data_IF_639236257997
#
_entry.id   IF_639236257997
#
_cell.length_a   1.000
_cell.length_b   1.000
_cell.length_c   1.000
_cell.angle_alpha   90.00
_cell.angle_beta   90.00
_cell.angle_gamma   90.00
#
_symmetry.space_group_name_H-M   'P 1'
#
loop_
_entity.id
_entity.type
_entity.pdbx_description
1 polymer ?
#
# COMPACT_ATOMS: atom_id res chain seq x y z
N UNK A 1 -21.21 18.02 1.89
CA UNK A 1 -21.80 17.10 1.27
C UNK A 1 -21.01 15.96 2.34
N UNK A 2 -21.90 15.12 3.16
CA UNK A 2 -21.64 14.12 4.18
C UNK A 2 -20.66 12.88 3.26
N UNK A 3 -19.22 12.48 4.00
CA UNK A 3 -19.27 11.01 3.25
C UNK A 3 -19.62 10.33 2.84
N UNK A 4 -20.00 9.66 1.72
CA UNK A 4 -21.20 9.01 1.30
C UNK A 4 -20.79 7.17 1.49
N UNK A 5 -19.68 6.77 1.86
CA UNK A 5 -19.27 5.66 2.17
C UNK A 5 -19.91 5.03 3.71
N UNK A 6 -20.88 4.50 3.88
CA UNK A 6 -21.48 2.92 5.13
C UNK A 6 -20.37 2.90 5.66
N UNK A 7 -20.30 3.08 7.20
CA UNK A 7 -19.18 2.29 7.90
C UNK A 7 -19.00 0.96 7.83
N UNK A 8 -20.17 0.26 7.60
CA UNK A 8 -20.55 -1.25 7.36
C UNK A 8 -19.90 -1.51 5.79
N UNK A 9 -19.34 -0.93 4.84
CA UNK A 9 -19.08 -1.11 3.77
C UNK A 9 -16.91 -0.83 4.27
N UNK A 10 -16.92 -0.16 5.11
CA UNK A 10 -15.59 0.22 5.74
C UNK A 10 -15.21 -1.17 6.38
N UNK A 11 -15.82 -1.44 7.18
CA UNK A 11 -15.73 -2.80 8.33
C UNK A 11 -15.79 -3.47 7.19
N UNK A 12 -16.49 -3.97 6.48
CA UNK A 12 -16.55 -5.11 5.21
C UNK A 12 -15.09 -5.28 4.11
N UNK A 13 -14.36 -4.10 3.98
CA UNK A 13 -13.40 -3.80 3.41
C UNK A 13 -12.14 -4.20 3.89
N UNK A 14 -12.42 -3.67 5.27
CA UNK A 14 -11.21 -4.01 6.31
C UNK A 14 -10.78 -5.47 6.93
N UNK A 15 -11.86 -5.97 6.79
CA UNK A 15 -11.77 -7.44 7.20
C UNK A 15 -11.57 -8.46 5.58
N UNK A 16 -11.89 -8.09 4.02
CA UNK A 16 -11.34 -8.43 3.38
C UNK A 16 -9.93 -8.10 2.80
N UNK A 17 -9.71 -6.91 3.23
CA UNK A 17 -8.20 -6.83 3.25
C UNK A 17 -7.29 -7.62 4.00
N UNK A 18 -7.63 -8.13 5.09
CA UNK A 18 -7.12 -8.87 6.12
C UNK A 18 -6.76 -10.42 5.19
N UNK A 19 -7.76 -11.08 5.05
CA UNK A 19 -7.96 -11.90 4.18
C UNK A 19 -7.26 -11.77 2.84
N UNK A 20 -7.65 -11.45 1.87
CA UNK A 20 -6.42 -10.82 1.02
C UNK A 20 -4.79 -11.24 1.03
N UNK A 21 -4.22 -10.77 2.33
CA UNK A 21 -2.70 -10.92 2.29
C UNK A 21 -2.49 -12.73 2.88
N UNK A 22 -3.55 -13.24 3.61
CA UNK A 22 -3.29 -14.47 3.99
C UNK A 22 -3.09 -15.43 3.25
N UNK A 23 -3.02 -15.61 1.84
CA UNK A 23 -3.23 -17.10 0.84
C UNK A 23 -1.78 -17.06 0.68
N UNK A 24 -1.13 -15.56 0.26
CA UNK A 24 0.87 -15.51 0.06
C UNK A 24 1.20 -15.63 1.50
N UNK A 25 1.07 -15.09 2.96
CA UNK A 25 1.73 -15.32 3.87
C UNK A 25 1.82 -16.87 4.39
N UNK A 26 0.29 -17.90 4.06
CA UNK A 26 0.39 -19.10 4.18
C UNK A 26 1.56 -19.58 3.36
N UNK A 27 1.90 -19.36 1.88
CA UNK A 27 2.24 -19.86 0.96
C UNK A 27 4.10 -19.85 1.42
N UNK A 28 4.34 -18.46 1.54
CA UNK A 28 5.59 -18.14 2.47
C UNK A 28 5.83 -19.46 3.99
N UNK A 29 5.20 -19.26 4.45
CA UNK A 29 5.19 -19.93 5.46
C UNK A 29 5.40 -21.71 5.55
N UNK A 30 4.28 -22.12 4.72
CA UNK A 30 4.47 -23.81 4.40
C UNK A 30 5.72 -23.64 3.31
N UNK A 31 6.25 -23.14 2.86
CA UNK A 31 7.41 -23.57 1.91
C UNK A 31 8.70 -23.25 2.83
N UNK A 32 8.53 -22.25 3.58
CA UNK A 32 9.88 -21.50 4.05
C UNK A 32 11.04 -21.09 2.94
N UNK A 33 10.09 -20.59 1.97
CA UNK A 33 11.34 -19.95 0.88
C UNK A 33 10.68 -18.57 0.16
N UNK A 34 11.03 -17.86 0.02
CA UNK A 34 10.24 -16.80 -1.09
C UNK A 34 11.08 -16.95 -1.87
N UNK A 35 12.05 -17.75 -2.79
CA UNK A 35 12.46 -17.57 -4.60
C UNK A 35 11.20 -17.50 -5.06
N UNK A 36 11.45 -16.61 -6.24
CA UNK A 36 10.53 -15.89 -7.26
C UNK A 36 9.81 -14.58 -6.53
N UNK A 37 9.88 -14.39 -5.29
CA UNK A 37 9.40 -13.17 -4.80
C UNK A 37 10.34 -11.88 -4.46
N UNK A 38 10.07 -11.08 -5.45
CA UNK A 38 11.27 -9.97 -5.55
C UNK A 38 11.16 -8.90 -3.74
N UNK A 39 12.52 -8.84 -3.10
CA UNK A 39 12.49 -8.20 -2.15
C UNK A 39 12.23 -6.67 -2.37
N UNK A 40 12.82 -6.38 -3.54
CA UNK A 40 12.45 -5.10 -3.97
C UNK A 40 11.37 -4.90 -4.59
N UNK A 41 10.52 -5.70 -4.53
CA UNK A 41 8.91 -5.30 -5.13
C UNK A 41 8.15 -5.52 -3.60
N UNK A 42 8.66 -6.24 -2.54
CA UNK A 42 8.02 -5.70 -1.26
C UNK A 42 8.50 -5.17 -0.61
N UNK A 43 9.88 -4.75 -0.92
CA UNK A 43 10.19 -2.81 -0.29
C UNK A 43 9.22 -1.54 -0.65
N UNK A 44 9.37 -1.75 -1.87
CA UNK A 44 8.28 -0.62 -2.98
C UNK A 44 6.93 -0.75 -1.58
N UNK A 45 6.54 -2.05 -1.71
CA UNK A 45 4.53 -1.72 -1.68
C UNK A 45 4.73 -1.14 0.30
N UNK A 46 5.62 -2.03 0.76
CA UNK A 46 5.67 -1.44 2.10
C UNK A 46 5.63 -0.13 2.50
N UNK A 47 6.72 0.49 1.61
CA UNK A 47 7.31 2.37 1.76
C UNK A 47 5.77 3.00 1.43
N UNK A 48 5.53 2.53 0.56
CA UNK A 48 3.62 3.13 0.15
C UNK A 48 2.99 2.60 1.00
N UNK A 49 2.78 1.38 1.84
CA UNK A 49 1.83 1.49 3.19
C UNK A 49 2.05 2.03 4.13
N UNK A 50 3.36 2.40 4.34
CA UNK A 50 3.85 3.09 5.74
C UNK A 50 3.53 4.69 5.11
N UNK A 51 4.18 5.55 3.92
CA UNK A 51 3.72 6.76 3.84
C UNK A 51 1.85 6.97 3.97
N UNK A 52 1.18 6.54 3.35
CA UNK A 52 -0.40 6.36 3.53
C UNK A 52 -0.47 6.40 4.93
N UNK A 53 0.44 5.17 5.40
CA UNK A 53 -0.61 5.20 6.99
C UNK A 53 0.47 6.60 7.88
N UNK A 54 1.40 6.79 7.80
CA UNK A 54 1.92 8.39 8.00
C UNK A 54 0.65 9.31 7.96
N UNK A 55 0.87 9.43 6.74
CA UNK A 55 -0.13 10.45 6.03
C UNK A 55 -1.70 10.83 6.65
N UNK A 56 -2.20 9.50 6.91
CA UNK A 56 -3.30 9.22 7.73
C UNK A 56 -3.26 9.78 8.79
N UNK A 57 -2.01 9.29 10.10
CA UNK A 57 -2.40 9.60 11.23
C UNK A 57 -1.54 10.65 11.32
N UNK A 58 -0.94 11.44 10.61
CA UNK A 58 -0.64 12.98 10.76
C UNK A 58 -2.06 13.80 10.40
N UNK A 59 -2.70 13.30 9.76
CA UNK A 59 -4.49 14.08 9.54
C UNK A 59 -4.75 13.94 10.98
N UNK A 60 -4.88 12.57 11.51
CA UNK A 60 -5.82 12.60 12.52
C UNK A 60 -4.91 13.55 14.03
N UNK A 61 -3.63 13.45 14.05
CA UNK A 61 -3.05 13.48 15.43
C UNK A 61 -2.26 15.08 14.92
N UNK A 62 -2.00 15.41 13.78
CA UNK A 62 -1.18 16.55 13.86
C UNK A 62 -1.71 17.79 13.23
N UNK A 63 -2.50 17.23 12.03
CA UNK A 63 -3.24 18.41 11.54
C UNK A 63 -4.26 19.11 12.40
N UNK A 64 -3.95 20.53 12.90
CA UNK A 64 -4.96 21.52 13.07
C UNK A 64 -6.23 21.86 12.56
N UNK A 65 -6.11 22.03 11.63
CA UNK A 65 -7.58 22.06 10.83
C UNK A 65 -7.82 20.96 9.09
N UNK A 66 -8.76 20.24 9.08
CA UNK A 66 -8.39 19.65 7.81
C UNK A 66 -9.89 18.91 7.46
N UNK A 67 -10.51 19.78 7.24
CA UNK A 67 -12.05 19.64 6.71
C UNK A 67 -12.15 18.60 5.17
N UNK A 68 -11.04 18.81 4.53
CA UNK A 68 -11.21 17.86 3.03
C UNK A 68 -11.04 16.58 3.26
N UNK A 69 -9.86 16.23 4.39
CA UNK A 69 -9.73 14.84 4.52
C UNK A 69 -10.42 13.91 5.52
N UNK A 70 -10.65 14.67 6.62
CA UNK A 70 -10.68 14.13 8.11
C UNK A 70 -12.18 15.38 8.59
N UNK A 71 -13.10 14.46 9.79
CA UNK A 71 -14.10 15.50 10.01
C UNK A 71 -13.58 15.94 11.44
N UNK A 72 -13.74 17.43 11.26
CA UNK A 72 -13.32 17.91 12.73
C UNK A 72 -14.65 18.43 13.64
N UNK A 73 -14.82 17.40 14.81
CA UNK A 73 -14.28 16.87 15.32
C UNK A 73 -14.03 14.98 14.37
N UNK A 74 -12.78 14.31 14.60
CA UNK A 74 -12.92 13.55 13.81
C UNK A 74 -14.19 12.01 13.90
N UNK A 75 -14.93 11.37 13.07
CA UNK A 75 -16.24 10.88 13.15
C UNK A 75 -15.64 9.79 13.38
N UNK A 76 -16.25 8.12 13.33
CA UNK A 76 -16.04 7.08 13.11
C UNK A 76 -15.75 6.33 11.97
N UNK A 77 -16.35 6.91 11.24
CA UNK A 77 -15.53 6.32 9.97
C UNK A 77 -14.38 7.12 9.62
N UNK A 78 -13.72 8.79 10.12
CA UNK A 78 -12.06 8.35 10.12
C UNK A 78 -11.45 7.77 10.80
N UNK A 79 -11.77 7.77 11.45
CA UNK A 79 -11.25 5.94 12.50
C UNK A 79 -11.00 5.03 12.06
N UNK A 80 -12.11 4.23 10.85
CA UNK A 80 -12.16 3.38 10.18
C UNK A 80 -11.26 3.54 9.25
N UNK A 81 -10.72 4.68 8.50
CA UNK A 81 -9.50 4.72 7.54
C UNK A 81 -8.49 4.68 8.14
N UNK A 82 -8.41 5.14 9.13
CA UNK A 82 -6.65 4.98 9.98
C UNK A 82 -6.56 3.98 9.98
N UNK A 83 -7.99 3.03 10.76
CA UNK A 83 -7.85 1.64 11.21
C UNK A 83 -7.27 0.79 9.65
N UNK A 84 -8.15 1.06 8.44
CA UNK A 84 -7.61 0.84 7.67
C UNK A 84 -6.09 0.47 6.14
N UNK A 85 -5.75 1.76 7.39
CA UNK A 85 -4.40 2.04 6.12
C UNK A 85 -3.37 1.64 7.38
N UNK A 86 -3.61 1.41 8.57
CA UNK A 86 -2.86 0.32 9.79
C UNK A 86 -2.67 -1.17 9.45
N UNK A 87 -4.29 -1.56 8.97
CA UNK A 87 -3.81 -2.96 8.92
C UNK A 87 -3.09 -3.56 7.56
N UNK A 88 -3.17 -2.78 6.52
CA UNK A 88 -2.66 -2.72 5.16
C UNK A 88 -1.62 -2.43 5.31
N UNK A 89 -0.61 -1.57 6.10
CA UNK A 89 0.54 -1.29 6.86
C UNK A 89 1.05 -2.47 7.50
N UNK A 90 0.60 -2.90 8.45
CA UNK A 90 0.58 -4.07 9.08
C UNK A 90 1.23 -5.64 8.62
N UNK A 91 -0.28 -5.48 7.65
CA UNK A 91 0.30 -7.03 6.70
C UNK A 91 0.96 -6.98 5.82
N UNK A 92 1.09 -5.44 4.87
CA UNK A 92 2.69 -5.50 4.23
C UNK A 92 4.22 -5.40 4.89
N UNK A 93 3.79 -4.76 6.11
CA UNK A 93 5.24 -5.42 6.76
C UNK A 93 5.42 -6.43 7.12
N UNK A 94 4.14 -7.20 7.84
CA UNK A 94 4.36 -8.37 8.00
C UNK A 94 4.80 -9.60 6.40
N UNK A 95 4.43 -9.30 5.74
CA UNK A 95 4.52 -10.41 4.50
C UNK A 95 5.87 -9.69 3.66
N UNK A 96 6.68 -8.44 4.15
CA UNK A 96 7.77 -8.14 3.94
C UNK A 96 8.91 -8.95 4.67
N UNK A 97 8.97 -8.59 6.03
CA UNK A 97 9.50 -9.44 7.21
C UNK A 97 9.89 -10.71 6.84
N UNK A 98 8.49 -11.85 6.44
CA UNK A 98 9.00 -13.23 6.20
C UNK A 98 9.08 -13.22 5.10
N UNK A 99 9.22 -12.87 3.97
CA UNK A 99 10.14 -12.45 2.42
C UNK A 99 11.46 -12.48 3.10
N UNK A 100 12.05 -11.69 3.47
CA UNK A 100 13.42 -11.07 4.19
C UNK A 100 13.86 -12.51 5.24
N UNK A 101 13.06 -13.14 5.66
CA UNK A 101 13.17 -14.01 6.68
C UNK A 101 13.62 -14.86 5.90
N UNK A 102 12.71 -15.57 4.95
CA UNK A 102 12.74 -16.91 3.92
C UNK A 102 13.44 -16.95 2.33
N UNK A 103 14.15 -15.68 2.31
CA UNK A 103 14.67 -15.28 1.22
C UNK A 103 16.06 -15.87 0.88
N UNK A 104 16.38 -16.44 -0.21
CA UNK A 104 17.38 -16.99 -0.52
C UNK A 104 19.02 -15.96 -0.36
N UNK A 105 18.20 -14.52 -0.76
CA UNK A 105 19.09 -13.88 -1.18
C UNK A 105 20.37 -13.54 -0.49
N UNK A 106 21.84 -12.96 -0.23
CA UNK A 106 22.89 -12.87 0.01
C UNK A 106 22.35 -11.78 1.34
N UNK A 107 23.31 -12.25 2.33
CA UNK A 107 22.77 -11.39 3.90
C UNK A 107 23.07 -10.00 3.95
N UNK A 108 24.14 -9.59 3.15
CA UNK A 108 24.47 -8.27 2.67
C UNK A 108 23.00 -7.52 2.06
N UNK A 109 22.03 -8.28 0.74
CA UNK A 109 21.56 -7.98 0.20
C UNK A 109 20.09 -7.66 1.42
N UNK A 110 20.32 -8.68 2.01
CA UNK A 110 19.19 -8.87 2.58
C UNK A 110 19.28 -7.40 3.88
N UNK A 111 20.48 -7.06 4.47
CA UNK A 111 20.51 -5.63 5.36
C UNK A 111 20.30 -4.50 4.87
N UNK A 112 21.07 -4.55 3.83
CA UNK A 112 21.13 -2.97 2.70
C UNK A 112 19.12 -3.00 2.50
N UNK A 113 18.69 -3.87 2.18
CA UNK A 113 16.81 -3.72 1.74
C UNK A 113 16.00 -3.29 3.02
N UNK A 114 16.48 -3.79 4.07
CA UNK A 114 16.04 -3.49 5.51
C UNK A 114 16.70 -1.87 6.23
N UNK A 115 17.91 -2.19 5.76
CA UNK A 115 18.56 -0.29 6.62
C UNK A 115 17.70 0.38 5.63
N UNK A 116 16.94 0.55 4.13
CA UNK A 116 16.45 1.36 3.05
C UNK A 116 14.98 1.73 3.98
N UNK A 117 14.10 -0.05 4.21
CA UNK A 117 13.01 0.32 5.14
C UNK A 117 12.96 0.84 6.09
N UNK A 118 13.83 0.96 7.23
CA UNK A 118 14.32 1.08 8.67
C UNK A 118 14.68 2.55 8.30
N UNK A 119 15.05 2.90 7.34
CA UNK A 119 15.70 4.59 7.19
C UNK A 119 14.30 5.43 6.58
N UNK A 120 13.38 4.48 6.40
CA UNK A 120 12.34 5.27 6.15
C UNK A 120 10.97 5.11 6.47
N UNK A 121 11.07 4.43 7.34
CA UNK A 121 10.12 4.25 8.68
C UNK A 121 10.73 5.06 9.45
N UNK A 122 11.95 5.48 9.43
CA UNK A 122 12.14 6.27 10.64
C UNK A 122 12.06 7.88 10.81
N UNK A 123 11.82 8.09 9.34
CA UNK A 123 11.71 9.47 8.67
C UNK A 123 10.49 9.54 8.74
N UNK A 124 9.75 8.90 8.27
CA UNK A 124 8.26 8.84 7.94
C UNK A 124 7.46 9.06 9.48
N UNK A 125 7.28 7.16 9.58
CA UNK A 125 6.04 7.24 10.78
C UNK A 125 6.64 7.04 12.43
N UNK A 126 8.16 7.25 12.34
CA UNK A 126 8.90 7.81 13.38
C UNK A 126 8.42 8.97 14.19
N UNK A 127 9.02 9.99 13.16
CA UNK A 127 9.31 11.14 13.11
C UNK A 127 7.59 11.71 13.32
N UNK A 128 6.34 11.10 12.69
CA UNK A 128 5.38 11.54 13.46
C UNK A 128 5.13 10.85 14.30
N UNK A 129 4.92 10.09 14.83
CA UNK A 129 4.71 9.19 16.49
C UNK A 129 5.34 10.22 17.62
N UNK A 130 6.80 10.07 17.55
CA UNK A 130 7.75 11.28 17.95
C UNK A 130 6.88 12.67 17.92
N UNK A 131 7.00 13.41 16.74
CA UNK A 131 5.99 15.07 17.12
C UNK A 131 5.08 14.24 18.15
N UNK A 132 3.82 13.61 17.94
CA UNK A 132 2.55 13.74 18.60
C UNK A 132 3.02 13.16 20.11
N UNK A 133 3.81 12.45 20.50
CA UNK A 133 4.32 12.14 22.06
C UNK A 133 5.05 12.87 22.73
N UNK A 134 6.02 14.02 21.90
CA UNK A 134 6.53 15.15 22.35
C UNK A 134 5.74 16.20 22.87
N UNK A 135 4.20 16.43 22.28
CA UNK A 135 3.65 17.16 22.45
C UNK A 135 2.14 16.96 22.90
N UNK A 136 2.20 16.51 24.36
CA UNK A 136 0.83 16.41 24.97
C UNK A 136 0.08 17.28 24.94
N UNK A 137 -0.01 18.51 25.07
CA UNK A 137 -1.07 19.42 24.88
C UNK A 137 -1.62 19.22 23.59
N UNK A 138 -1.25 19.04 22.34
CA UNK A 138 -1.80 18.43 21.01
C UNK A 138 -1.89 20.29 20.27
N UNK A 139 -2.85 20.50 19.56
CA UNK A 139 -3.22 21.51 18.42
C UNK A 139 -3.42 23.12 19.63
N UNK A 140 -3.46 22.70 21.15
CA UNK A 140 -4.08 24.04 21.92
C UNK A 140 -3.10 24.47 22.46
N UNK A 141 -1.92 24.27 21.96
CA UNK A 141 -0.32 24.97 22.33
C UNK A 141 -0.45 25.78 21.38
N UNK A 142 -1.21 27.05 20.89
CA UNK A 142 -1.01 27.85 19.29
C UNK A 142 0.46 28.23 18.94
N UNK A 143 1.80 27.48 18.78
CA UNK A 143 2.60 27.81 18.34
C UNK A 143 3.34 26.42 16.87
N UNK A 144 2.65 25.77 17.12
CA UNK A 144 3.08 24.60 16.44
C UNK A 144 2.43 24.09 14.90
N UNK A 145 1.75 25.05 14.17
CA UNK A 145 1.23 24.53 12.94
C UNK A 145 2.10 24.94 11.67
N UNK A 146 3.66 25.32 12.14
CA UNK A 146 4.36 25.96 10.69
C UNK A 146 5.27 24.50 10.72
N UNK A 147 5.37 23.80 11.35
CA UNK A 147 6.87 22.65 11.44
C UNK A 147 5.67 21.38 10.97
N UNK A 148 4.53 21.62 11.62
CA UNK A 148 3.69 20.46 11.10
C UNK A 148 3.35 20.46 9.60
N UNK A 149 2.73 21.10 9.44
CA UNK A 149 2.79 21.71 7.97
C UNK A 149 3.42 21.43 7.11
N UNK A 150 5.02 22.14 7.54
CA UNK A 150 6.38 21.54 6.70
C UNK A 150 6.16 20.17 6.58
N UNK A 151 5.94 19.13 7.64
CA UNK A 151 5.56 17.73 7.46
C UNK A 151 4.81 17.13 7.12
N UNK A 152 3.77 17.56 6.85
CA UNK A 152 2.79 17.34 6.25
C UNK A 152 2.81 17.49 4.48
N UNK A 153 2.50 18.79 4.88
CA UNK A 153 3.06 19.60 3.17
C UNK A 153 4.18 18.52 2.94
N UNK A 154 5.35 17.96 3.41
CA UNK A 154 6.56 17.31 2.49
C UNK A 154 6.08 16.13 2.18
N UNK A 155 5.49 14.82 2.82
CA UNK A 155 4.94 14.02 2.67
C UNK A 155 3.71 13.59 1.24
N UNK A 156 3.07 14.99 1.20
CA UNK A 156 1.79 15.04 0.10
C UNK A 156 2.58 15.86 -1.07
N UNK A 157 2.96 16.57 -0.93
CA UNK A 157 4.13 17.26 -2.39
C UNK A 157 5.04 16.36 -2.86
N UNK A 158 6.40 15.98 -1.90
CA UNK A 158 7.30 15.37 -2.61
C UNK A 158 7.20 13.94 -2.05
N UNK A 159 7.37 13.75 -1.11
CA UNK A 159 7.33 11.95 -0.41
C UNK A 159 6.00 11.40 -1.23
N UNK A 160 5.15 11.46 -1.68
CA UNK A 160 3.75 10.90 -1.75
C UNK A 160 4.10 10.02 -2.92
N UNK A 161 3.86 11.53 -3.90
CA UNK A 161 4.69 10.85 -5.56
C UNK A 161 5.23 10.07 -5.82
N UNK A 162 6.71 10.72 -5.41
CA UNK A 162 8.23 9.45 -5.67
C UNK A 162 7.55 7.97 -4.95
N UNK A 163 6.40 8.11 -3.48
CA UNK A 163 6.26 6.61 -3.30
C UNK A 163 5.62 5.75 -4.26
N UNK A 164 4.61 6.68 -4.77
CA UNK A 164 3.87 6.20 -6.26
C UNK A 164 4.39 5.38 -7.44
N UNK A 165 5.33 6.51 -7.71
CA UNK A 165 6.04 6.26 -8.63
C UNK A 165 6.98 4.88 -8.14
N UNK A 166 7.17 4.69 -7.14
CA UNK A 166 7.83 3.52 -6.57
C UNK A 166 7.57 1.86 -6.76
N UNK A 167 5.81 2.43 -6.51
CA UNK A 167 4.62 1.75 -5.86
C UNK A 167 4.21 0.84 -7.58
N UNK A 168 4.55 1.52 -8.79
CA UNK A 168 4.94 1.22 -10.47
C UNK A 168 6.12 0.88 -10.49
N UNK A 169 7.01 0.90 -10.44
CA UNK A 169 8.51 0.49 -10.02
C UNK A 169 8.58 -0.83 -9.85
N UNK A 170 7.57 -1.24 -8.66
CA UNK A 170 7.39 -2.97 -7.96
C UNK A 170 7.09 -3.58 -8.92
N UNK A 171 6.79 -3.04 -10.49
CA UNK A 171 6.23 -4.22 -11.40
C UNK A 171 7.16 -4.70 -11.75
N UNK A 172 7.87 -4.10 -13.05
CA UNK A 172 9.66 -4.60 -13.67
C UNK A 172 10.21 -5.02 -12.76
N UNK A 173 10.44 -4.71 -11.09
CA UNK A 173 11.62 -5.47 -10.16
C UNK A 173 10.75 -6.90 -9.75
N UNK A 174 9.37 -7.71 -10.06
CA UNK A 174 8.65 -8.49 -9.55
C UNK A 174 8.55 -9.30 -10.87
N UNK A 175 8.61 -8.53 -11.98
CA UNK A 175 8.73 -9.51 -13.44
C UNK A 175 9.69 -9.93 -13.71
N UNK A 176 11.32 -9.39 -13.08
CA UNK A 176 12.43 -10.01 -13.22
C UNK A 176 12.71 -10.54 -12.31
N UNK A 177 12.51 -11.09 -11.29
CA UNK A 177 12.49 -12.24 -10.41
C UNK A 177 11.93 -13.16 -10.97
N UNK A 178 10.57 -13.19 -11.38
CA UNK A 178 9.56 -14.45 -12.02
C UNK A 178 10.21 -14.96 -13.28
N UNK A 179 11.29 -13.87 -13.91
CA UNK A 179 11.93 -14.50 -15.24
C UNK A 179 13.01 -15.14 -14.54
N UNK A 180 13.75 -15.57 -13.70
CA UNK A 180 15.32 -15.93 -13.06
C UNK A 180 14.70 -16.80 -12.58
N UNK A 181 13.44 -16.98 -11.55
CA UNK A 181 13.55 -17.81 -10.32
C UNK A 181 12.10 -18.34 -10.26
N UNK A 182 11.29 -18.53 -11.73
CA UNK A 182 9.92 -18.86 -11.74
C UNK A 182 8.60 -18.14 -10.78
N UNK A 183 7.73 -18.85 -10.58
CA UNK A 183 6.34 -17.98 -9.84
C UNK A 183 6.11 -18.83 -8.81
N UNK A 184 7.13 -19.87 -8.37
CA UNK A 184 6.77 -20.63 -7.04
C UNK A 184 6.68 -20.15 -5.77
N UNK A 185 7.03 -18.72 -5.61
CA UNK A 185 6.56 -18.03 -4.31
C UNK A 185 5.66 -17.06 -4.15
N UNK A 186 5.04 -17.31 -5.51
CA UNK A 186 3.76 -16.28 -5.83
C UNK A 186 2.45 -17.16 -5.63
N UNK A 187 1.43 -16.70 -4.56
CA UNK A 187 -0.05 -16.87 -4.55
C UNK A 187 -0.90 -16.39 -5.62
N UNK A 188 -1.08 -17.16 -6.66
CA UNK A 188 -2.35 -16.89 -7.64
C UNK A 188 -3.28 -15.92 -6.63
N UNK A 189 -4.17 -17.01 -5.73
CA UNK A 189 -4.86 -16.29 -5.30
C UNK A 189 -4.86 -15.18 -4.53
N UNK A 190 -3.82 -14.69 -4.09
CA UNK A 190 -3.31 -13.78 -3.18
C UNK A 190 -3.68 -12.59 -4.08
N UNK A 191 -2.68 -12.89 -5.32
CA UNK A 191 -2.48 -11.76 -6.59
C UNK A 191 -3.74 -11.17 -6.90
N UNK A 192 -4.90 -12.73 -7.39
CA UNK A 192 -6.54 -11.88 -7.55
C UNK A 192 -6.94 -11.13 -6.35
N UNK A 193 -7.18 -11.95 -5.08
CA UNK A 193 -8.43 -11.35 -4.30
C UNK A 193 -7.50 -9.90 -3.81
N UNK A 194 -5.79 -9.56 -3.74
CA UNK A 194 -5.30 -8.57 -3.60
C UNK A 194 -5.75 -7.37 -5.06
N UNK A 195 -5.72 -7.79 -6.13
CA UNK A 195 -6.35 -6.49 -7.46
C UNK A 195 -7.52 -6.30 -7.14
N UNK A 196 -8.42 -7.48 -6.97
CA UNK A 196 -10.17 -7.08 -6.93
C UNK A 196 -9.98 -5.95 -5.46
N UNK A 197 -9.69 -6.41 -4.28
CA UNK A 197 -10.04 -5.64 -3.57
C UNK A 197 -9.22 -4.32 -2.84
N UNK A 198 -8.34 -4.19 -3.49
CA UNK A 198 -7.60 -2.89 -3.77
C UNK A 198 -8.23 -1.72 -4.70
N UNK A 199 -8.66 -2.47 -5.86
CA UNK A 199 -9.35 -1.55 -6.93
C UNK A 199 -10.65 -1.32 -6.23
N UNK A 200 -11.14 -2.18 -5.34
CA UNK A 200 -12.86 -1.51 -4.65
C UNK A 200 -12.14 -0.32 -3.84
N UNK A 201 -11.17 -1.00 -3.32
CA UNK A 201 -10.78 -0.07 -1.74
C UNK A 201 -10.23 1.24 -2.60
N UNK A 202 -9.57 1.64 -3.51
CA UNK A 202 -9.49 2.96 -4.06
C UNK A 202 -10.54 3.20 -4.69
N UNK A 203 -11.42 2.51 -5.51
CA UNK A 203 -12.49 3.51 -5.80
C UNK A 203 -13.14 4.26 -4.68
N UNK A 204 -13.14 3.39 -3.51
CA UNK A 204 -14.27 3.95 -2.34
C UNK A 204 -13.17 5.30 -1.42
N UNK A 205 -12.00 5.36 -1.72
CA UNK A 205 -11.36 6.19 -1.42
C UNK A 205 -11.60 7.98 -2.24
N UNK A 206 -12.03 7.76 -3.60
CA UNK A 206 -12.53 8.68 -4.66
C UNK A 206 -14.14 9.31 -3.36
N UNK A 207 -14.78 9.09 -2.85
CA UNK A 207 -16.22 8.87 -2.10
C UNK A 207 -16.37 8.70 -0.38
N UNK A 208 -15.02 8.54 0.10
CA UNK A 208 -15.21 8.51 1.35
C UNK A 208 -14.56 9.93 1.66
N UNK A 209 -14.01 10.81 1.32
CA UNK A 209 -13.16 12.09 1.32
C UNK A 209 -14.17 12.96 0.59
N UNK A 210 -14.28 14.39 1.99
CA UNK A 210 -15.23 15.63 1.48
C UNK A 210 -14.76 16.33 -0.11
N UNK A 211 -15.47 16.00 -0.98
CA UNK A 211 -15.16 16.91 -2.04
C UNK A 211 -16.18 18.26 -2.17
N UNK A 212 -15.62 19.44 -1.93
CA UNK A 212 -16.54 20.78 -2.02
C UNK A 212 -16.55 20.80 -3.47
N UNK A 213 -16.10 20.66 -4.62
CA UNK A 213 -16.12 20.66 -6.18
C UNK A 213 -16.45 18.99 -6.86
N UNK A 214 -16.97 19.37 -8.10
CA UNK A 214 -17.07 18.45 -9.19
C UNK A 214 -15.99 17.26 -9.36
N UNK A 215 -16.33 16.24 -9.19
CA UNK A 215 -15.08 15.58 -9.62
C UNK A 215 -14.60 15.86 -11.06
N UNK A 216 -14.95 15.87 -11.97
CA UNK A 216 -14.62 16.91 -13.43
C UNK A 216 -14.05 17.19 -13.37
N UNK A 217 -14.17 18.53 -12.52
CA UNK A 217 -13.10 19.77 -11.72
C UNK A 217 -11.85 19.36 -11.88
N UNK A 218 -11.58 18.27 -11.21
CA UNK A 218 -10.12 17.78 -10.60
C UNK A 218 -9.40 17.34 -11.86
N UNK A 219 -10.38 17.00 -12.92
CA UNK A 219 -9.50 16.12 -14.08
C UNK A 219 -9.42 17.17 -14.98
N UNK A 220 -9.74 17.79 -15.16
CA UNK A 220 -9.84 19.25 -16.00
C UNK A 220 -8.56 19.44 -17.04
N UNK A 221 -7.63 19.70 -15.84
CA UNK A 221 -6.02 20.29 -15.91
C UNK A 221 -5.06 19.63 -14.93
N UNK A 222 -4.05 19.26 -15.35
CA UNK A 222 -2.58 18.73 -14.60
C UNK A 222 -2.41 19.80 -13.55
N UNK A 223 -2.54 20.48 -13.40
CA UNK A 223 -2.94 21.32 -11.90
C UNK A 223 -3.63 21.11 -10.87
N UNK A 224 -5.00 20.87 -11.65
CA UNK A 224 -6.19 20.66 -10.60
C UNK A 224 -6.01 18.78 -10.51
N UNK A 225 -5.67 18.14 -11.25
CA UNK A 225 -5.15 16.84 -10.68
C UNK A 225 -3.79 16.47 -9.93
N UNK A 226 -3.13 17.47 -10.08
CA UNK A 226 -2.21 17.57 -8.60
C UNK A 226 -2.51 17.89 -7.55
N UNK A 227 -3.43 19.38 -7.27
CA UNK A 227 -4.01 19.53 -6.40
C UNK A 227 -5.04 18.93 -5.90
N UNK A 228 -5.72 18.12 -6.09
CA UNK A 228 -6.82 16.78 -5.76
C UNK A 228 -5.58 15.60 -5.38
N UNK A 229 -4.96 15.23 -5.93
CA UNK A 229 -4.08 13.88 -5.69
C UNK A 229 -3.38 14.79 -4.42
N UNK A 230 -2.81 15.48 -4.22
CA UNK A 230 -1.84 15.88 -3.18
C UNK A 230 -2.72 16.39 -1.52
N UNK A 231 -4.11 16.72 -1.62
CA UNK A 231 -5.00 16.86 -1.30
C UNK A 231 -5.62 15.53 -0.53
N UNK A 232 -6.19 14.87 -1.21
CA UNK A 232 -7.42 13.92 -1.04
C UNK A 232 -7.24 12.52 -2.05
N UNK A 233 -5.97 12.36 -2.96
CA UNK A 233 -6.25 11.07 -3.95
C UNK A 233 -5.44 10.74 -3.76
N UNK A 234 -4.65 10.78 -2.78
CA UNK A 234 -3.41 9.97 -2.61
C UNK A 234 -3.49 8.50 -2.62
N UNK A 235 -4.91 7.96 -1.09
CA UNK A 235 -5.41 7.36 -0.86
C UNK A 235 -5.71 6.27 -1.72
N UNK A 236 -6.55 6.98 -2.93
CA UNK A 236 -7.25 6.43 -4.40
C UNK A 236 -6.23 5.81 -5.44
N UNK A 237 -5.11 6.59 -5.55
CA UNK A 237 -4.22 6.25 -6.59
C UNK A 237 -3.26 5.25 -6.40
N UNK A 238 -2.98 5.23 -5.35
CA UNK A 238 -1.84 4.23 -4.54
C UNK A 238 -2.48 2.85 -4.76
N UNK A 239 -3.92 2.96 -4.03
CA UNK A 239 -4.65 1.65 -3.55
C UNK A 239 -4.68 0.94 -5.46
N UNK A 240 -5.19 1.98 -6.29
CA UNK A 240 -5.48 1.13 -8.04
C UNK A 240 -4.12 1.00 -8.54
N UNK A 241 -2.77 2.03 -8.11
CA UNK A 241 -1.98 1.45 -9.09
C UNK A 241 -1.22 0.36 -8.31
N UNK A 242 -1.20 0.11 -6.93
CA UNK A 242 -1.07 -1.62 -6.12
C UNK A 242 -1.97 -2.47 -6.77
N UNK A 243 -3.75 -2.36 -7.35
CA UNK A 243 -4.32 -3.52 -7.93
C UNK A 243 -4.09 -3.25 -9.15
N UNK A 244 -3.17 -2.83 -9.96
CA UNK A 244 -3.17 -2.81 -11.41
C UNK A 244 -2.00 -4.09 -11.75
N UNK A 245 -0.71 -3.60 -10.75
CA UNK A 245 0.27 -4.52 -10.22
C UNK A 245 0.00 -5.71 -10.06
N UNK A 246 -0.98 -5.93 -9.06
CA UNK A 246 -1.35 -6.98 -8.54
C UNK A 246 -2.03 -7.89 -9.61
N UNK A 247 -2.86 -7.30 -10.22
CA UNK A 247 -3.88 -8.03 -11.62
C UNK A 247 -2.65 -8.15 -12.90
N UNK A 248 -2.23 -7.16 -13.30
CA UNK A 248 -0.84 -7.83 -14.03
C UNK A 248 0.10 -9.31 -13.68
N UNK A 249 0.32 -9.14 -12.72
CA UNK A 249 1.30 -10.26 -12.23
C UNK A 249 0.37 -11.39 -12.28
N UNK A 250 -0.86 -11.54 -11.93
CA UNK A 250 -2.07 -12.53 -11.86
C UNK A 250 -2.04 -13.27 -12.93
N UNK A 251 -2.14 -12.40 -14.00
CA UNK A 251 -2.28 -12.41 -15.60
C UNK A 251 -0.90 -13.22 -16.11
N UNK A 252 0.45 -12.91 -15.75
CA UNK A 252 1.27 -13.06 -15.89
C UNK A 252 1.78 -14.71 -15.16
N UNK A 253 1.46 -15.07 -13.98
CA UNK A 253 1.54 -15.77 -13.21
C UNK A 253 0.39 -16.98 -13.97
N UNK A 254 -0.73 -17.05 -14.47
CA UNK A 254 -1.78 -17.27 -14.74
C UNK A 254 -1.37 -18.12 -16.02
N UNK A 255 -0.76 -17.47 -17.12
CA UNK A 255 0.01 -17.86 -18.60
C UNK A 255 0.47 -18.61 -18.55
N UNK A 256 1.16 -18.60 -17.80
CA UNK A 256 2.60 -19.63 -17.25
C UNK A 256 2.47 -20.81 -16.71
N UNK A 257 1.32 -20.77 -15.72
CA UNK A 257 0.77 -22.43 -15.40
C UNK A 257 0.18 -22.88 -16.67
N UNK A 258 -1.00 -21.91 -16.90
CA UNK A 258 -1.55 -22.69 -18.20
C UNK A 258 -0.17 -22.98 -19.54
N UNK A 259 0.46 -22.57 -20.16
CA UNK A 259 1.77 -23.10 -20.48
C UNK A 259 2.32 -24.16 -20.54
N UNK A 260 2.98 -24.53 -19.37
CA UNK A 260 3.64 -25.38 -18.53
C UNK A 260 2.15 -27.34 -18.13
N UNK A 261 1.07 -26.28 -17.98
CA UNK A 261 0.24 -27.72 -18.28
C UNK A 261 0.08 -28.39 -19.68
N UNK A 262 0.27 -27.10 -20.56
CA UNK A 262 -0.62 -27.52 -22.15
C UNK A 262 1.20 -28.52 -22.41
N UNK A 263 2.03 -28.45 -22.03
CA UNK A 263 3.73 -28.88 -21.95
C UNK A 263 3.27 -30.36 -21.88
N UNK A 264 3.18 -30.48 -20.44
CA UNK A 264 3.15 -31.59 -19.87
C UNK A 264 2.10 -32.68 -20.44
N UNK A 265 0.79 -32.01 -20.66
CA UNK A 265 0.19 -32.75 -21.25
C UNK A 265 0.59 -32.85 -22.43
N UNK A 266 1.43 -33.42 -23.47
CA UNK A 266 2.08 -33.76 -24.59
C UNK A 266 3.02 -34.65 -24.33
N UNK A 267 3.82 -34.66 -23.14
CA UNK A 267 5.03 -35.36 -22.70
C UNK A 267 4.18 -37.11 -23.21
N UNK A 268 4.71 -37.59 -23.83
CA UNK A 268 4.68 -39.54 -24.30
C UNK A 268 4.73 -40.33 -23.29
N UNK A 269 3.46 -40.89 -22.52
CA UNK A 269 3.09 -41.56 -21.57
C UNK A 269 4.97 -42.68 -21.81
N UNK A 270 5.72 -43.34 -21.32
CA UNK A 270 6.84 -43.64 -21.70
C UNK A 270 5.99 -45.23 -20.68
N UNK A 271 5.26 -46.27 -21.70
CA UNK A 271 5.02 -47.72 -21.09
C UNK A 271 6.32 -48.18 -20.42
N UNK A 272 5.68 -48.77 -19.30
CA UNK A 272 6.51 -49.74 -18.94
C UNK A 272 6.34 -51.03 -19.82
#
# INVERSE_FOLDING_TARGET
>A
MSSNVSNWLRILLLILSIFSFLPQLRRLQQNRDSTGVSLTYLLCNVISATEQFTISFSYIFIAQSSDFFIHNPANVGDWLNLLQLAVTWGLSSTLFFFAIFYSPARVRRKVFIVGIYIAFLSLSLLAAIVSVLANPCGANCGSQGFDYGIFLGSHLIFVNPVVTLLLIAALPAQLRELKWHGHAGLSLTALASQAMLFAVLGLSWVFRVRLYYNLSDFFRTWGSFTSWYQLVGWAAVDHLVFAVVQGILFLVVLRKKRTVAAEGENEPLLSH
#
